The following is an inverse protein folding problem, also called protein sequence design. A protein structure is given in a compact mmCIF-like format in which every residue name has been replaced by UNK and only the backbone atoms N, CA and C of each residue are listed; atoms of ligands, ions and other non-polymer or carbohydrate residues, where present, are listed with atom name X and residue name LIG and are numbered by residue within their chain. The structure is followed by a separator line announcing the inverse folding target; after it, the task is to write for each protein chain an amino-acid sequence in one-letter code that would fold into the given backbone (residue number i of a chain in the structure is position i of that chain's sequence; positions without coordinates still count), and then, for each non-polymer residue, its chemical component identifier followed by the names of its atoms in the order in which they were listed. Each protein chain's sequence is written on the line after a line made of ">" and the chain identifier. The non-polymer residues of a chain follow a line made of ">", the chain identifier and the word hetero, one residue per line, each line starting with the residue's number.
data_IF_970009578361
#
_entry.id   IF_970009578361
#
_cell.length_a   1.000
_cell.length_b   1.000
_cell.length_c   1.000
_cell.angle_alpha   90.00
_cell.angle_beta   90.00
_cell.angle_gamma   90.00
#
_symmetry.space_group_name_H-M   'P 1'
#
loop_
_entity.id
_entity.type
_entity.pdbx_description
1 polymer ?
#
# COMPACT_ATOMS: atom_id res chain seq x y z
N UNK A 1 -8.21 9.59 1.14
CA UNK A 1 -7.84 9.06 -0.04
C UNK A 1 -9.39 7.42 0.47
N UNK A 2 -10.32 7.48 -0.38
CA UNK A 2 -11.22 6.42 -0.12
C UNK A 2 -11.61 5.23 -1.42
N UNK A 3 -11.79 4.70 -1.79
CA UNK A 3 -12.26 3.24 -2.89
C UNK A 3 -14.13 3.79 -3.01
N UNK A 4 -14.08 4.85 -3.61
CA UNK A 4 -15.47 5.64 -3.54
C UNK A 4 -16.40 4.93 -4.46
N UNK A 5 -15.76 4.39 -5.82
CA UNK A 5 -16.32 3.83 -6.66
C UNK A 5 -16.60 2.55 -6.44
N UNK A 6 -15.69 1.95 -5.39
CA UNK A 6 -15.64 0.47 -4.44
C UNK A 6 -14.95 -0.10 -5.50
N UNK A 7 -13.75 0.11 -6.13
CA UNK A 7 -13.06 -0.13 -7.32
C UNK A 7 -12.82 -1.67 -6.60
N UNK A 8 -11.80 -1.68 -5.46
CA UNK A 8 -10.69 -2.74 -5.14
C UNK A 8 -11.91 -3.65 -4.69
N UNK A 9 -13.33 -3.24 -3.93
CA UNK A 9 -14.36 -4.40 -3.45
C UNK A 9 -15.07 -5.06 -4.92
N UNK A 10 -15.36 -4.22 -6.52
CA UNK A 10 -15.34 -4.93 -7.59
C UNK A 10 -14.25 -6.00 -8.27
N UNK A 11 -12.90 -5.83 -7.89
CA UNK A 11 -12.31 -7.17 -7.93
C UNK A 11 -12.17 -8.16 -7.15
N UNK A 12 -12.77 -8.18 -5.79
CA UNK A 12 -13.07 -9.33 -5.53
C UNK A 12 -14.22 -9.90 -5.07
N UNK A 13 -15.62 -9.06 -5.90
CA UNK A 13 -16.25 -9.81 -5.63
C UNK A 13 -17.29 -9.12 -7.04
N UNK A 14 -18.16 -10.03 -8.09
CA UNK A 14 -18.67 -9.67 -9.13
C UNK A 14 -20.27 -9.08 -8.30
N UNK A 15 -20.74 -8.59 -9.81
CA UNK A 15 -21.60 -7.83 -9.80
C UNK A 15 -22.58 -8.06 -8.88
N UNK A 16 -23.06 -9.62 -9.13
CA UNK A 16 -24.20 -10.18 -8.41
C UNK A 16 -24.07 -10.70 -7.24
N UNK A 17 -23.20 -10.91 -6.41
CA UNK A 17 -22.17 -10.67 -5.25
C UNK A 17 -22.52 -9.84 -4.39
N UNK A 18 -22.05 -8.59 -4.75
CA UNK A 18 -21.86 -7.57 -4.49
C UNK A 18 -23.37 -7.07 -4.15
N UNK A 19 -24.05 -7.01 -5.03
CA UNK A 19 -26.00 -6.63 -4.70
C UNK A 19 -26.25 -7.40 -3.94
N UNK A 20 -26.19 -8.65 -3.29
CA UNK A 20 -26.13 -9.50 -2.35
C UNK A 20 -25.52 -9.50 -1.07
N UNK A 21 -24.40 -8.81 -1.23
CA UNK A 21 -23.81 -8.04 0.33
C UNK A 21 -24.44 -7.21 0.39
N UNK A 22 -25.10 -6.54 -0.69
CA UNK A 22 -25.97 -5.31 0.15
C UNK A 22 -27.11 -5.18 0.01
N UNK A 23 -27.39 -6.59 0.42
CA UNK A 23 -28.93 -6.94 0.69
C UNK A 23 -30.19 -6.79 -0.20
N UNK A 24 -29.69 -6.84 -1.58
CA UNK A 24 -30.31 -7.00 -2.87
C UNK A 24 -30.03 -8.80 -3.57
N UNK A 25 -31.25 -8.85 -4.36
CA UNK A 25 -31.12 -9.90 -5.18
C UNK A 25 -31.46 -9.77 -6.48
N UNK A 26 -31.09 -8.47 -7.24
CA UNK A 26 -31.22 -8.21 -8.32
C UNK A 26 -30.02 -6.75 -8.40
N UNK A 27 -28.75 -7.42 -9.06
CA UNK A 27 -27.42 -6.11 -9.76
C UNK A 27 -27.55 -4.45 -10.19
N UNK A 28 -29.23 -4.79 -10.55
CA UNK A 28 -30.11 -3.54 -10.99
C UNK A 28 -30.65 -2.77 -9.80
N UNK A 29 -30.58 -3.08 -8.93
CA UNK A 29 -31.37 -2.39 -7.96
C UNK A 29 -30.41 -1.34 -7.23
N UNK A 30 -31.37 -0.24 -6.61
CA UNK A 30 -30.78 1.11 -6.03
C UNK A 30 -29.63 0.56 -4.43
N UNK A 31 -28.68 0.71 -4.03
CA UNK A 31 -27.93 0.41 -3.06
C UNK A 31 -28.17 1.43 -1.53
N UNK A 32 -29.47 2.11 -1.87
CA UNK A 32 -29.38 3.25 -0.86
C UNK A 32 -30.65 2.71 0.31
N UNK A 33 -30.56 1.43 0.96
CA UNK A 33 -31.37 0.71 2.18
C UNK A 33 -30.66 0.51 3.17
N UNK A 34 -29.06 0.39 3.05
CA UNK A 34 -28.35 0.00 4.13
C UNK A 34 -27.61 1.42 4.70
N UNK A 35 -27.41 1.37 5.77
CA UNK A 35 -26.05 2.04 6.61
C UNK A 35 -25.09 1.40 6.44
N UNK A 36 -23.85 2.73 6.60
CA UNK A 36 -22.93 2.57 5.82
C UNK A 36 -21.96 1.71 6.75
N UNK A 37 -21.94 1.47 8.42
CA UNK A 37 -21.38 0.38 8.82
C UNK A 37 -21.99 -1.28 8.43
N UNK A 38 -23.29 -1.40 8.75
CA UNK A 38 -23.83 -2.47 7.93
C UNK A 38 -23.04 -2.60 6.29
N UNK A 39 -23.36 -2.13 5.38
CA UNK A 39 -22.68 -1.75 4.47
C UNK A 39 -21.35 -2.63 4.64
N UNK A 40 -20.49 -2.39 5.32
CA UNK A 40 -19.28 -2.62 5.18
C UNK A 40 -19.15 -4.00 6.13
N UNK A 41 -19.73 -3.84 6.55
CA UNK A 41 -20.39 -5.32 7.42
C UNK A 41 -20.14 -6.45 6.17
N UNK A 42 -21.37 -6.47 5.75
CA UNK A 42 -21.56 -7.51 4.61
C UNK A 42 -20.76 -7.62 3.23
N UNK A 43 -20.22 -6.62 3.12
CA UNK A 43 -19.09 -6.24 1.71
C UNK A 43 -18.06 -7.27 2.54
N UNK A 44 -17.56 -6.79 3.76
CA UNK A 44 -15.96 -7.63 4.80
C UNK A 44 -16.31 -9.08 4.62
N UNK A 45 -17.90 -9.81 5.17
CA UNK A 45 -17.96 -10.82 5.05
C UNK A 45 -18.05 -11.84 3.76
N UNK A 46 -18.81 -10.93 3.10
CA UNK A 46 -18.86 -11.73 1.39
C UNK A 46 -17.50 -12.18 1.08
N UNK A 47 -16.25 -10.85 0.83
CA UNK A 47 -15.04 -11.25 0.85
C UNK A 47 -14.64 -11.66 1.67
N UNK A 48 -14.73 -12.10 2.51
CA UNK A 48 -14.20 -13.40 3.49
C UNK A 48 -14.28 -14.64 3.34
N UNK A 49 -15.48 -14.82 3.02
CA UNK A 49 -16.39 -16.02 2.61
C UNK A 49 -15.68 -16.72 1.12
N UNK A 50 -15.75 -15.89 0.29
CA UNK A 50 -15.33 -16.20 -0.76
C UNK A 50 -13.90 -15.74 -1.28
N UNK A 51 -13.03 -15.73 -0.13
CA UNK A 51 -11.85 -15.41 -0.45
C UNK A 51 -10.57 -16.08 0.53
N UNK A 52 -11.74 -16.63 1.69
CA UNK A 52 -11.19 -17.00 2.99
C UNK A 52 -9.51 -17.43 2.62
N UNK A 53 -9.40 -17.91 1.21
CA UNK A 53 -7.60 -18.73 1.52
C UNK A 53 -6.81 -17.46 1.16
N UNK A 54 -7.17 -16.36 0.31
CA UNK A 54 -6.07 -15.33 -0.50
C UNK A 54 -6.29 -14.35 0.91
N UNK A 55 -6.98 -14.07 1.61
CA UNK A 55 -7.22 -13.28 3.01
C UNK A 55 -6.46 -14.09 4.28
N UNK A 56 -6.45 -15.34 4.24
CA UNK A 56 -5.77 -16.51 5.18
C UNK A 56 -4.23 -16.10 4.97
N UNK A 57 -4.05 -16.17 3.43
CA UNK A 57 -2.71 -15.96 2.98
C UNK A 57 -1.99 -14.67 3.52
N UNK A 58 -2.87 -13.30 3.34
CA UNK A 58 -2.72 -12.02 3.25
C UNK A 58 -2.26 -11.85 4.95
N UNK A 59 -3.07 -12.28 5.98
CA UNK A 59 -2.42 -12.30 7.11
C UNK A 59 -1.81 -13.12 7.99
N UNK A 60 -1.16 -13.86 6.81
CA UNK A 60 0.40 -14.69 7.37
C UNK A 60 1.76 -13.96 7.17
N UNK A 61 1.22 -12.94 6.26
CA UNK A 61 2.57 -12.22 5.72
C UNK A 61 3.69 -11.06 6.85
N UNK A 62 4.71 -11.21 6.85
CA UNK A 62 5.00 -10.16 7.82
C UNK A 62 4.63 -8.57 7.37
N UNK A 63 4.53 -7.87 8.80
CA UNK A 63 4.55 -6.72 8.39
C UNK A 63 5.81 -6.21 8.16
N UNK A 64 6.93 -6.64 8.66
CA UNK A 64 8.20 -5.74 8.14
C UNK A 64 9.05 -7.23 7.78
N UNK A 65 10.20 -6.49 6.77
CA UNK A 65 11.53 -7.63 6.48
C UNK A 65 12.32 -6.93 6.81
N UNK A 66 13.30 -7.46 7.31
CA UNK A 66 14.44 -6.92 7.82
C UNK A 66 15.82 -7.57 7.11
N UNK A 67 16.97 -7.02 6.70
CA UNK A 67 18.53 -7.21 6.39
C UNK A 67 19.43 -6.34 7.44
N UNK A 68 20.41 -6.93 7.09
CA UNK A 68 21.32 -6.05 7.97
C UNK A 68 21.35 -4.86 7.65
N UNK A 69 21.25 -4.46 6.54
CA UNK A 69 21.11 -3.19 6.25
C UNK A 69 20.15 -2.27 5.61
N UNK A 70 18.93 -2.87 5.42
CA UNK A 70 17.52 -2.51 5.31
C UNK A 70 16.55 -3.13 6.18
N UNK A 71 15.62 -2.53 5.78
CA UNK A 71 14.01 -2.55 6.55
C UNK A 71 12.89 -2.39 5.46
N UNK A 72 12.26 -3.16 5.15
CA UNK A 72 11.46 -3.11 4.38
C UNK A 72 10.03 -3.13 4.60
N UNK A 73 8.98 -2.33 4.89
CA UNK A 73 8.19 -1.90 5.50
C UNK A 73 6.57 -1.24 4.97
N UNK A 74 5.45 -1.37 4.81
CA UNK A 74 4.54 -0.83 4.22
C UNK A 74 4.49 0.46 4.34
N UNK A 75 4.43 1.23 5.20
CA UNK A 75 4.56 2.68 5.53
C UNK A 75 5.69 3.19 5.99
N UNK A 76 6.45 2.85 7.19
CA UNK A 76 7.12 3.33 7.82
C UNK A 76 7.20 2.89 9.19
N UNK A 77 8.75 3.24 10.37
CA UNK A 77 8.93 2.95 11.76
C UNK A 77 8.75 4.15 12.30
N UNK A 78 8.92 3.74 13.77
CA UNK A 78 9.33 5.13 14.68
C UNK A 78 10.96 5.14 14.64
N UNK A 79 11.27 5.95 14.11
CA UNK A 79 12.38 6.35 13.87
C UNK A 79 12.85 6.87 15.42
N UNK A 80 11.64 7.65 15.89
CA UNK A 80 12.58 7.80 17.93
C UNK A 80 12.83 6.85 18.54
N UNK A 81 12.26 5.81 18.82
CA UNK A 81 12.75 4.21 19.23
C UNK A 81 14.43 3.99 18.73
N UNK A 82 15.14 4.82 17.92
CA UNK A 82 16.52 4.23 17.22
C UNK A 82 16.27 2.92 17.22
N UNK A 83 17.68 2.15 18.31
CA UNK A 83 17.70 1.12 18.00
C UNK A 83 16.82 -0.04 18.27
N UNK A 84 15.96 0.27 19.00
CA UNK A 84 14.35 -0.44 19.93
C UNK A 84 13.38 -0.30 18.44
N UNK A 85 13.29 0.26 17.67
CA UNK A 85 12.59 0.09 16.52
C UNK A 85 11.80 -0.90 16.25
N UNK A 86 11.87 -1.95 16.18
CA UNK A 86 11.51 -3.72 15.99
C UNK A 86 10.90 -3.69 17.30
N UNK A 87 11.23 -3.63 18.57
CA UNK A 87 10.14 -3.81 19.36
C UNK A 87 9.39 -2.88 19.66
N UNK A 88 9.35 -1.57 19.41
CA UNK A 88 8.66 -0.51 19.79
C UNK A 88 7.82 0.59 18.52
N UNK A 89 7.69 -0.18 17.33
CA UNK A 89 7.27 0.63 16.05
C UNK A 89 5.88 -0.29 16.39
N UNK A 90 4.99 -0.06 16.96
CA UNK A 90 3.37 -0.19 16.91
C UNK A 90 2.47 -0.75 15.24
N UNK A 91 2.04 -1.68 15.49
CA UNK A 91 1.14 -2.49 14.01
C UNK A 91 0.75 -0.96 13.20
N UNK A 92 -0.19 -0.50 13.74
CA UNK A 92 -0.21 0.85 13.10
C UNK A 92 0.62 1.82 12.39
N UNK A 93 1.69 1.79 12.95
CA UNK A 93 2.71 3.00 12.57
C UNK A 93 3.05 1.91 11.33
N UNK A 94 3.81 0.75 11.01
CA UNK A 94 3.52 -0.34 10.24
C UNK A 94 3.14 0.22 8.94
N UNK A 95 1.95 -0.09 9.19
CA UNK A 95 0.97 -0.05 7.88
C UNK A 95 0.17 1.00 7.59
N UNK A 96 -0.25 2.31 8.91
CA UNK A 96 -0.60 3.85 8.34
C UNK A 96 0.08 4.81 9.08
N UNK A 97 1.79 4.30 8.48
CA UNK A 97 2.51 5.96 9.33
C UNK A 97 1.95 7.06 8.19
N UNK A 98 1.86 8.37 8.37
CA UNK A 98 1.49 9.43 8.65
C UNK A 98 2.39 10.73 8.94
N UNK A 99 2.72 11.94 8.76
CA UNK A 99 3.29 12.03 7.79
C UNK A 99 4.56 10.94 7.52
N UNK A 100 5.31 10.69 6.40
CA UNK A 100 6.68 10.20 6.16
C UNK A 100 7.63 10.85 7.00
N UNK A 101 8.81 10.38 7.62
CA UNK A 101 9.60 10.64 7.71
C UNK A 101 10.67 10.78 6.95
N UNK A 102 11.73 11.10 7.80
CA UNK A 102 12.87 11.33 6.75
C UNK A 102 14.62 11.83 7.53
N UNK A 103 15.49 11.85 7.08
CA UNK A 103 16.64 11.87 7.45
C UNK A 103 17.46 10.54 7.78
N UNK A 104 18.46 10.84 8.81
CA UNK A 104 19.56 9.66 8.87
C UNK A 104 18.81 8.70 9.75
N UNK A 105 19.01 7.12 9.92
CA UNK A 105 18.18 6.21 10.31
C UNK A 105 19.33 5.01 10.64
N UNK A 106 19.30 3.92 11.43
CA UNK A 106 20.25 2.77 12.09
C UNK A 106 20.14 1.92 10.79
N UNK A 107 19.23 2.26 10.07
CA UNK A 107 18.96 1.37 8.51
C UNK A 107 18.21 2.08 7.69
N UNK A 108 18.56 1.63 6.73
CA UNK A 108 17.32 2.12 5.37
C UNK A 108 16.17 1.67 5.36
N UNK A 109 15.13 2.60 5.28
CA UNK A 109 14.08 2.00 5.51
C UNK A 109 13.26 2.39 3.98
N UNK A 110 13.12 1.55 3.34
CA UNK A 110 11.98 1.16 2.21
C UNK A 110 10.89 0.69 2.09
N UNK A 111 9.88 2.45 1.96
CA UNK A 111 8.60 2.07 2.47
C UNK A 111 7.32 3.03 1.16
N UNK A 112 5.99 2.11 1.27
CA UNK A 112 5.33 3.09 -0.13
C UNK A 112 4.66 3.64 1.26
N UNK A 113 3.09 3.48 0.82
CA UNK A 113 2.01 3.96 1.46
C UNK A 113 1.92 5.54 1.13
N UNK A 114 2.80 6.15 1.52
CA UNK A 114 2.39 7.81 0.66
C UNK A 114 3.18 7.96 -0.35
N UNK A 115 2.22 8.96 -1.49
CA UNK A 115 2.70 8.77 -2.53
C UNK A 115 3.59 9.67 -3.04
N UNK A 116 4.82 9.85 -3.51
CA UNK A 116 5.95 10.11 -4.16
C UNK A 116 6.13 11.34 -4.48
N UNK A 117 4.66 11.87 -5.40
CA UNK A 117 4.51 13.04 -5.46
C UNK A 117 4.06 13.76 -4.60
N UNK A 118 3.85 13.50 -3.44
CA UNK A 118 3.31 14.34 -2.27
C UNK A 118 5.03 14.27 -1.32
N UNK A 119 5.97 14.02 -1.95
CA UNK A 119 7.26 14.14 -1.60
C UNK A 119 8.47 14.87 -2.26
N UNK A 120 7.82 14.79 -3.85
CA UNK A 120 8.19 15.86 -5.14
C UNK A 120 8.35 16.81 -5.09
N UNK A 121 9.23 17.56 -4.89
CA UNK A 121 8.78 19.54 -5.30
C UNK A 121 7.88 19.52 -6.64
N UNK A 122 8.31 18.85 -7.62
CA UNK A 122 7.78 19.07 -8.73
C UNK A 122 6.31 17.88 -8.79
N UNK A 123 5.96 17.37 -7.99
CA UNK A 123 5.57 16.72 -8.35
C UNK A 123 4.84 15.28 -8.51
N UNK A 124 6.18 15.17 -9.33
CA UNK A 124 7.00 13.63 -9.70
C UNK A 124 6.65 11.94 -9.03
N UNK A 125 6.17 11.13 -9.95
CA UNK A 125 5.83 9.88 -9.48
C UNK A 125 6.67 8.70 -9.10
N UNK A 126 8.07 9.29 -9.89
CA UNK A 126 9.07 8.62 -9.24
C UNK A 126 9.69 8.03 -7.69
N UNK A 127 10.17 7.10 -7.89
CA UNK A 127 11.22 6.57 -6.22
C UNK A 127 11.84 7.91 -5.97
N UNK A 128 11.31 7.93 -4.62
CA UNK A 128 11.82 9.02 -4.18
C UNK A 128 12.83 8.60 -2.67
N UNK A 129 13.98 9.36 -2.74
CA UNK A 129 15.01 9.10 -1.71
C UNK A 129 15.50 10.60 -1.36
N UNK A 130 15.23 10.58 0.46
CA UNK A 130 16.04 11.82 0.94
C UNK A 130 17.07 12.37 1.12
N UNK A 131 17.69 11.36 0.66
CA UNK A 131 19.24 11.14 0.39
C UNK A 131 20.19 11.19 1.40
N UNK A 132 19.28 10.43 2.61
CA UNK A 132 19.93 9.60 3.76
C UNK A 132 19.39 8.30 3.80
N UNK A 133 18.60 7.95 4.71
CA UNK A 133 18.19 6.82 5.21
C UNK A 133 16.72 6.11 4.54
N UNK A 134 16.37 6.85 3.92
CA UNK A 134 14.68 6.38 3.41
C UNK A 134 14.38 6.57 1.86
N UNK A 135 13.58 5.39 1.39
CA UNK A 135 13.17 5.31 -0.14
C UNK A 135 11.96 5.05 0.35
N UNK A 136 10.90 5.75 -0.65
CA UNK A 136 9.75 5.65 -1.00
C UNK A 136 9.61 5.40 -2.48
N UNK A 137 8.38 4.49 -2.31
CA UNK A 137 8.18 3.77 -3.95
C UNK A 137 7.03 3.53 -4.45
N UNK A 138 5.90 4.11 -3.67
CA UNK A 138 4.71 4.48 -3.97
C UNK A 138 4.46 5.23 -4.90
N UNK A 139 4.11 5.08 -6.71
CA UNK A 139 4.55 6.02 -7.63
C UNK A 139 2.74 6.06 -7.80
N UNK A 140 2.02 5.71 -7.21
CA UNK A 140 0.89 5.80 -7.47
C UNK A 140 0.37 5.11 -8.77
N UNK A 141 0.51 3.91 -9.14
CA UNK A 141 0.58 2.87 -10.14
C UNK A 141 -1.19 3.16 -10.62
N UNK A 142 -1.84 3.26 -9.65
CA UNK A 142 -3.21 3.40 -10.51
C UNK A 142 -3.69 4.46 -10.89
N UNK A 143 -3.04 5.89 -10.96
CA UNK A 143 -2.59 6.69 -11.47
C UNK A 143 -1.93 6.97 -13.05
N UNK A 144 -0.71 5.99 -12.52
CA UNK A 144 0.11 6.50 -13.63
C UNK A 144 0.42 4.86 -14.37
N UNK A 145 -0.14 4.13 -14.12
CA UNK A 145 -0.17 2.80 -15.04
C UNK A 145 1.44 2.20 -14.98
N UNK A 146 2.19 2.88 -13.74
CA UNK A 146 3.77 2.58 -13.99
C UNK A 146 3.74 2.21 -12.62
N UNK A 147 4.76 0.83 -12.25
CA UNK A 147 5.22 0.77 -11.26
C UNK A 147 6.64 0.95 -11.05
N UNK A 148 6.69 1.98 -9.71
CA UNK A 148 8.23 2.02 -9.30
C UNK A 148 8.55 0.73 -8.59
N UNK A 149 9.77 0.22 -8.99
CA UNK A 149 10.67 -0.81 -8.72
C UNK A 149 12.55 -0.34 -8.23
N UNK A 150 12.84 -0.74 -7.14
CA UNK A 150 13.51 -0.63 -6.45
C UNK A 150 14.91 -1.32 -6.46
N UNK A 151 15.93 -1.62 -7.01
CA UNK A 151 17.18 -2.64 -7.21
C UNK A 151 17.82 -2.40 -6.55
N UNK A 152 18.55 -3.25 -5.59
CA UNK A 152 19.85 -3.03 -5.08
C UNK A 152 20.84 -4.12 -5.12
N UNK A 153 21.83 -3.40 -5.44
CA UNK A 153 23.29 -4.54 -5.80
C UNK A 153 23.94 -4.54 -4.49
N UNK A 154 24.14 -5.62 -3.81
CA UNK A 154 24.78 -6.29 -3.22
C UNK A 154 26.15 -6.31 -2.90
N UNK A 155 26.48 -5.86 -4.50
CA UNK A 155 28.03 -6.12 -4.38
C UNK A 155 29.15 -4.72 -4.31
N UNK A 156 28.11 -3.61 -4.57
CA UNK A 156 28.42 -2.17 -4.88
C UNK A 156 27.68 -1.49 -3.48
N UNK A 157 26.96 -1.71 -3.06
CA UNK A 157 26.04 -1.43 -1.85
C UNK A 157 24.77 0.33 -2.57
N UNK A 158 24.36 -0.64 -4.13
CA UNK A 158 23.88 0.76 -4.53
C UNK A 158 22.35 0.44 -4.69
N UNK A 159 21.93 1.30 -4.87
CA UNK A 159 20.14 1.11 -5.38
C UNK A 159 20.07 1.71 -6.74
N UNK A 160 19.09 1.34 -7.57
CA UNK A 160 18.96 2.01 -8.80
C UNK A 160 17.27 1.49 -9.08
N UNK A 161 16.70 2.81 -9.34
CA UNK A 161 15.34 3.14 -9.19
C UNK A 161 14.91 2.52 -10.93
N UNK A 162 13.90 2.19 -11.28
CA UNK A 162 13.13 1.91 -12.62
C UNK A 162 11.94 1.67 -12.58
N UNK A 163 11.35 1.72 -13.81
CA UNK A 163 9.79 1.95 -13.63
C UNK A 163 9.56 0.28 -14.65
N UNK A 164 8.46 0.05 -14.07
CA UNK A 164 8.02 -1.25 -14.86
C UNK A 164 6.22 -0.50 -15.15
N UNK A 165 5.83 -0.87 -16.91
CA UNK A 165 4.35 -0.48 -17.02
C UNK A 165 4.38 -0.28 -18.64
N UNK A 166 3.39 -0.12 -19.16
CA UNK A 166 3.92 0.21 -21.07
C UNK A 166 4.50 1.55 -20.74
N UNK A 167 5.37 1.48 -21.76
CA UNK A 167 5.51 2.66 -22.31
C UNK A 167 4.46 3.94 -22.61
N UNK A 168 4.55 5.17 -21.91
CA UNK A 168 3.61 5.82 -22.66
C UNK A 168 3.69 6.27 -24.33
N UNK A 169 2.98 6.15 -25.11
CA UNK A 169 2.90 6.83 -26.42
C UNK A 169 2.94 8.14 -25.66
N UNK A 170 3.84 9.41 -25.95
CA UNK A 170 3.85 10.23 -26.28
C UNK A 170 3.20 10.69 -27.47
N UNK A 171 2.10 10.90 -27.85
CA UNK A 171 0.90 11.52 -28.67
C UNK A 171 1.83 12.78 -28.95
#
# INVERSE_FOLDING_TARGET
>A
MGDADLGTVKSFLDPLELAHALGHGDPSSDASVLDGPTMNHNIKNAILMKHSEIVGWLRRLPRVHETDEQIFVHAGVDEEAGEMWRAATPDHVLAEKFPPTFGPFIKTVIAGHVRTSEMHEDGSHGTFHDGDSHYYIDGSVEVTGRLNVLRFSAADATYESFVAGPDVETD
#
